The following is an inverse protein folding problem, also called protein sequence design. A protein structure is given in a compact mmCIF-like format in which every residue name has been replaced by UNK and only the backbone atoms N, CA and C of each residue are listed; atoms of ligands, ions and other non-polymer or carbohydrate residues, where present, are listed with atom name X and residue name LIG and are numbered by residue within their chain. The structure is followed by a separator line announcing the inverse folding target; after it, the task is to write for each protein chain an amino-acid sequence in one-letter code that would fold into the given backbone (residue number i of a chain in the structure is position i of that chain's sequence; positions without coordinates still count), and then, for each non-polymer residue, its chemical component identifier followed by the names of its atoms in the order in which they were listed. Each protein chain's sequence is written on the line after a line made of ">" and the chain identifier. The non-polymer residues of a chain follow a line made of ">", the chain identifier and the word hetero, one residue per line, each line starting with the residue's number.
data_IF_427669964366
#
_entry.id   IF_427669964366
#
_cell.length_a   1.000
_cell.length_b   1.000
_cell.length_c   1.000
_cell.angle_alpha   90.00
_cell.angle_beta   90.00
_cell.angle_gamma   90.00
#
_symmetry.space_group_name_H-M   'P 1'
#
loop_
_entity.id
_entity.type
_entity.pdbx_description
1 polymer ?
#
# COMPACT_ATOMS: atom_id res chain seq x y z
N UNK A 1 21.27 -36.33 -36.73
CA UNK A 1 21.97 -34.97 -36.83
C UNK A 1 21.12 -34.35 -35.71
N UNK A 2 22.26 -34.36 -34.66
CA UNK A 2 22.26 -33.69 -33.29
C UNK A 2 22.80 -32.17 -33.22
N UNK A 3 21.99 -31.25 -32.88
CA UNK A 3 22.11 -29.71 -33.25
C UNK A 3 22.82 -29.77 -31.70
N UNK A 4 24.25 -29.42 -31.30
CA UNK A 4 24.60 -28.91 -29.95
C UNK A 4 23.57 -28.00 -29.47
N UNK A 5 23.06 -28.12 -28.11
CA UNK A 5 22.46 -26.84 -27.31
C UNK A 5 23.41 -26.50 -27.09
N UNK A 6 23.38 -24.86 -27.34
CA UNK A 6 24.38 -23.91 -27.26
C UNK A 6 24.45 -23.67 -25.57
N UNK A 7 25.68 -23.31 -25.39
CA UNK A 7 26.13 -23.38 -24.02
C UNK A 7 25.55 -22.00 -22.94
N UNK A 8 24.92 -21.55 -24.01
CA UNK A 8 24.49 -19.54 -23.38
C UNK A 8 23.77 -20.24 -22.52
N UNK A 9 22.09 -21.02 -22.29
CA UNK A 9 21.56 -21.17 -21.65
C UNK A 9 21.51 -21.30 -20.09
N UNK A 10 22.84 -22.50 -20.25
CA UNK A 10 22.82 -23.05 -19.13
C UNK A 10 23.91 -22.09 -18.06
N UNK A 11 24.88 -21.23 -18.60
CA UNK A 11 25.42 -19.91 -18.16
C UNK A 11 24.54 -18.72 -17.53
N UNK A 12 23.38 -18.87 -18.06
CA UNK A 12 22.35 -17.62 -17.88
C UNK A 12 21.06 -18.38 -16.55
N UNK A 13 21.24 -19.81 -16.27
CA UNK A 13 20.62 -19.86 -15.15
C UNK A 13 21.52 -20.31 -13.89
N UNK A 14 22.70 -20.78 -14.28
CA UNK A 14 23.45 -20.86 -13.06
C UNK A 14 23.61 -18.93 -12.43
N UNK A 15 23.99 -18.25 -12.92
CA UNK A 15 23.84 -17.16 -12.71
C UNK A 15 22.46 -16.54 -11.81
N UNK A 16 21.16 -16.79 -12.46
CA UNK A 16 20.23 -16.40 -11.98
C UNK A 16 20.23 -16.96 -10.62
N UNK A 17 20.43 -18.08 -10.56
CA UNK A 17 20.48 -18.99 -9.23
C UNK A 17 21.54 -18.50 -8.01
N UNK A 18 22.86 -17.98 -8.26
CA UNK A 18 23.52 -17.79 -8.02
C UNK A 18 23.09 -16.32 -7.64
N UNK A 19 22.46 -15.27 -8.30
CA UNK A 19 21.64 -14.12 -7.66
C UNK A 19 20.29 -14.66 -6.61
N UNK A 20 19.71 -15.20 -6.94
CA UNK A 20 18.37 -15.76 -5.94
C UNK A 20 19.08 -16.57 -4.72
N UNK A 21 20.78 -16.77 -4.37
CA UNK A 21 20.98 -17.08 -3.26
C UNK A 21 21.63 -16.12 -2.36
N UNK A 22 21.97 -14.86 -3.31
CA UNK A 22 22.03 -13.79 -2.22
C UNK A 22 21.14 -13.38 -1.06
N UNK A 23 21.15 -12.88 0.24
CA UNK A 23 20.55 -12.62 0.99
C UNK A 23 20.45 -11.62 0.86
N UNK A 24 19.35 -11.01 1.50
CA UNK A 24 19.22 -9.47 1.38
C UNK A 24 20.09 -8.81 2.17
N UNK A 25 20.66 -7.91 1.83
CA UNK A 25 21.31 -6.48 2.88
C UNK A 25 20.57 -6.85 4.05
N UNK A 26 21.60 -6.83 5.68
CA UNK A 26 20.96 -6.60 6.61
C UNK A 26 20.45 -5.18 6.70
N UNK A 27 19.08 -4.98 7.44
CA UNK A 27 18.33 -3.74 7.60
C UNK A 27 19.07 -2.62 8.29
N UNK A 28 19.18 -2.01 7.41
CA UNK A 28 19.93 -0.42 8.49
C UNK A 28 19.12 -0.40 9.75
N UNK A 29 19.86 -0.48 10.91
CA UNK A 29 19.30 -0.30 12.14
C UNK A 29 19.34 1.01 12.68
N UNK A 30 19.95 1.99 11.90
CA UNK A 30 20.04 3.16 12.13
C UNK A 30 18.87 3.98 12.24
N UNK A 31 18.57 4.92 13.57
CA UNK A 31 17.54 5.84 13.99
C UNK A 31 16.79 5.95 12.92
N UNK A 32 15.77 6.18 12.37
CA UNK A 32 14.66 6.65 10.76
C UNK A 32 14.80 8.04 11.82
N UNK A 33 15.30 9.40 10.92
CA UNK A 33 15.22 10.31 10.54
C UNK A 33 13.66 10.72 11.41
N UNK A 34 13.13 11.40 12.34
CA UNK A 34 11.89 11.60 12.95
C UNK A 34 10.95 11.91 11.97
N UNK A 35 11.32 12.03 10.59
CA UNK A 35 10.10 12.60 9.63
C UNK A 35 10.00 11.70 8.99
N UNK A 36 7.95 11.05 8.93
CA UNK A 36 7.70 10.24 8.25
C UNK A 36 8.22 10.12 7.20
N UNK A 37 8.37 9.06 6.10
CA UNK A 37 8.37 9.02 4.61
C UNK A 37 7.42 8.66 3.66
N UNK A 38 6.89 9.57 2.88
CA UNK A 38 5.56 9.18 2.37
C UNK A 38 6.82 8.46 1.00
N UNK A 39 6.05 7.17 0.19
CA UNK A 39 6.28 6.98 -0.73
C UNK A 39 4.99 6.45 -1.87
N UNK A 40 5.04 7.07 -2.74
CA UNK A 40 3.90 7.07 -4.23
C UNK A 40 4.01 5.87 -5.04
N UNK A 41 3.40 4.70 -5.17
CA UNK A 41 3.90 4.30 -6.81
C UNK A 41 2.68 4.54 -7.59
N UNK A 42 3.40 4.90 -8.68
CA UNK A 42 2.43 4.94 -9.63
C UNK A 42 2.32 4.12 -10.71
N UNK A 43 1.57 3.76 -12.15
CA UNK A 43 1.66 3.00 -12.53
C UNK A 43 0.75 2.66 -13.21
N UNK A 44 -0.01 2.39 -14.41
CA UNK A 44 -0.53 1.90 -15.69
C UNK A 44 -1.51 0.86 -14.69
N UNK A 45 -2.62 0.66 -15.04
CA UNK A 45 -3.40 -0.39 -14.43
C UNK A 45 -3.12 -1.80 -15.22
N UNK A 46 -3.32 -3.07 -13.87
CA UNK A 46 -2.55 -4.18 -14.11
C UNK A 46 -1.18 -3.95 -14.22
N UNK A 47 -0.19 -3.06 -13.28
CA UNK A 47 1.05 -3.15 -13.72
C UNK A 47 1.32 -4.00 -12.21
N UNK A 48 0.57 -4.21 -11.00
CA UNK A 48 1.18 -4.99 -10.18
C UNK A 48 1.16 -3.86 -8.63
N UNK A 49 0.57 -2.61 -8.82
CA UNK A 49 0.81 -1.65 -8.25
C UNK A 49 0.19 -2.22 -6.68
N UNK A 50 -0.99 -2.34 -6.71
CA UNK A 50 -1.89 -3.20 -4.84
C UNK A 50 -0.82 -4.34 -4.73
N UNK A 51 -0.20 -5.18 -5.37
CA UNK A 51 0.84 -5.97 -5.02
C UNK A 51 1.70 -5.65 -4.74
N UNK A 52 2.73 -4.63 -5.17
CA UNK A 52 3.97 -4.35 -5.14
C UNK A 52 3.79 -3.27 -3.49
N UNK A 53 2.67 -2.57 -3.41
CA UNK A 53 2.27 -1.76 -2.27
C UNK A 53 1.94 -2.81 -1.11
N UNK A 54 1.37 -3.86 -1.00
CA UNK A 54 0.84 -4.59 -0.20
C UNK A 54 1.79 -5.34 0.76
N UNK A 55 2.78 -6.52 -0.81
CA UNK A 55 3.75 -6.72 0.14
C UNK A 55 5.08 -6.10 0.52
N UNK A 56 5.22 -4.65 0.07
CA UNK A 56 6.49 -3.96 0.33
C UNK A 56 6.00 -3.46 1.81
N UNK A 57 4.49 -3.70 1.91
CA UNK A 57 3.96 -2.73 3.34
C UNK A 57 4.40 -3.68 4.92
N UNK A 58 3.94 -5.19 4.21
CA UNK A 58 3.72 -6.54 4.74
C UNK A 58 5.51 -6.02 5.29
N UNK A 59 6.42 -6.41 4.27
CA UNK A 59 7.84 -6.83 4.48
C UNK A 59 8.28 -5.20 5.69
N UNK A 60 8.04 -4.45 5.22
CA UNK A 60 8.88 -3.41 6.20
C UNK A 60 8.04 -3.58 7.24
N UNK A 61 7.15 -3.64 7.60
CA UNK A 61 6.46 -4.03 9.35
C UNK A 61 7.22 -5.13 9.49
N UNK A 62 7.11 -6.32 8.84
CA UNK A 62 8.17 -7.51 9.34
C UNK A 62 9.38 -6.87 10.15
N UNK A 63 9.67 -5.60 9.60
CA UNK A 63 11.03 -4.96 9.63
C UNK A 63 11.07 -4.19 11.17
N UNK A 64 9.96 -4.18 11.91
CA UNK A 64 9.49 -3.54 12.99
C UNK A 64 9.74 -2.10 12.95
N UNK A 65 8.83 -1.82 11.41
CA UNK A 65 8.57 -0.24 11.07
C UNK A 65 7.01 -0.16 11.26
N UNK A 66 7.03 1.19 11.54
CA UNK A 66 5.41 1.55 11.32
C UNK A 66 4.73 2.26 10.87
N UNK A 67 4.01 1.03 9.41
CA UNK A 67 4.06 1.76 8.39
C UNK A 67 2.42 1.59 8.15
N UNK A 68 1.89 2.40 7.47
CA UNK A 68 0.64 3.21 6.45
C UNK A 68 0.69 2.55 4.89
N UNK A 69 -0.06 1.93 4.96
CA UNK A 69 -1.28 1.86 3.66
C UNK A 69 -1.77 2.28 3.14
N UNK A 70 -2.11 3.28 2.20
CA UNK A 70 -3.24 3.84 1.86
C UNK A 70 -3.81 3.88 0.28
N UNK A 71 -4.76 2.76 -0.13
CA UNK A 71 -5.48 2.96 -1.26
C UNK A 71 -5.83 4.23 -1.67
N UNK A 72 -5.10 4.67 -3.08
CA UNK A 72 -5.23 5.45 -3.80
C UNK A 72 -6.27 5.39 -4.51
N UNK A 73 -6.29 4.20 -5.51
CA UNK A 73 -7.09 3.82 -7.02
C UNK A 73 -8.36 3.50 -6.40
N UNK A 74 -8.97 4.12 -7.73
CA UNK A 74 -10.69 4.02 -7.68
C UNK A 74 -11.01 2.59 -7.70
N UNK A 75 -10.44 1.48 -7.99
CA UNK A 75 -10.82 0.44 -8.15
C UNK A 75 -10.95 0.01 -6.47
N UNK A 76 -10.32 0.70 -5.62
CA UNK A 76 -10.64 0.41 -4.14
C UNK A 76 -10.19 -0.89 -3.22
N UNK A 77 -9.26 -1.32 -4.07
CA UNK A 77 -9.10 -2.94 -3.69
C UNK A 77 -7.69 -3.29 -3.22
N UNK A 78 -6.67 -2.20 -2.72
CA UNK A 78 -5.02 -2.12 -2.79
C UNK A 78 -5.14 -3.00 -1.32
N UNK A 79 -6.12 -2.66 -0.21
CA UNK A 79 -5.73 -3.20 0.62
C UNK A 79 -6.20 -4.82 0.88
N UNK A 80 -6.84 -5.34 0.02
CA UNK A 80 -7.55 -6.57 -0.40
C UNK A 80 -6.49 -7.70 -0.17
N UNK A 81 -5.57 -7.56 -0.37
CA UNK A 81 -4.58 -8.31 -0.32
C UNK A 81 -4.08 -8.99 0.95
N UNK A 82 -3.94 -7.83 1.71
CA UNK A 82 -3.79 -7.62 3.07
C UNK A 82 -4.53 -8.77 3.76
N UNK A 83 -6.09 -8.06 3.48
CA UNK A 83 -7.25 -8.49 4.80
C UNK A 83 -8.11 -9.98 3.94
N UNK A 84 -6.90 -10.57 2.93
CA UNK A 84 -7.93 -12.18 2.72
C UNK A 84 -8.45 -11.39 1.89
N UNK A 85 -8.65 -11.11 0.73
CA UNK A 85 -9.77 -10.49 -0.32
C UNK A 85 -10.80 -9.65 -0.33
N UNK A 86 -10.53 -9.30 1.39
CA UNK A 86 -11.75 -8.10 1.28
C UNK A 86 -10.80 -6.54 1.53
N UNK A 87 -11.21 -5.61 0.83
CA UNK A 87 -11.21 -4.62 1.20
C UNK A 87 -11.48 -3.37 2.14
N UNK A 88 -10.45 -2.70 2.62
CA UNK A 88 -10.98 -2.01 3.82
C UNK A 88 -12.17 -0.91 3.47
N UNK A 89 -13.16 -0.98 4.76
CA UNK A 89 -14.18 0.25 3.73
C UNK A 89 -13.61 1.53 3.96
N UNK A 90 -14.31 2.02 2.85
CA UNK A 90 -13.46 3.40 2.23
C UNK A 90 -13.93 5.04 2.91
N UNK A 91 -12.86 5.35 2.61
CA UNK A 91 -12.57 6.75 3.54
C UNK A 91 -13.83 7.51 3.31
N UNK A 92 -14.40 7.93 1.93
CA UNK A 92 -15.24 8.44 1.45
C UNK A 92 -16.35 7.86 1.89
N UNK A 93 -16.55 6.50 1.73
CA UNK A 93 -17.84 5.90 1.67
C UNK A 93 -18.41 5.81 3.28
N UNK A 94 -17.61 5.90 4.15
CA UNK A 94 -17.99 5.81 5.32
C UNK A 94 -18.29 7.20 6.18
N UNK A 95 -17.53 8.07 6.05
CA UNK A 95 -17.58 9.68 6.09
C UNK A 95 -19.04 9.85 5.82
N UNK A 96 -19.52 9.48 4.64
CA UNK A 96 -20.75 9.90 4.10
C UNK A 96 -21.56 9.39 4.58
N UNK A 97 -21.44 8.16 4.77
CA UNK A 97 -22.72 7.50 5.71
C UNK A 97 -22.59 7.95 6.87
N UNK A 98 -21.71 8.20 7.77
CA UNK A 98 -21.77 9.04 9.37
C UNK A 98 -22.35 10.20 9.46
N UNK A 99 -22.01 10.67 8.19
CA UNK A 99 -22.32 12.54 7.92
C UNK A 99 -24.20 12.55 7.97
N UNK A 100 -24.54 11.30 6.96
CA UNK A 100 -26.17 11.36 7.24
C UNK A 100 -26.67 10.67 8.42
N UNK A 101 -25.78 9.94 8.93
CA UNK A 101 -26.20 9.45 10.31
C UNK A 101 -26.27 10.44 11.57
N UNK A 102 -25.56 11.64 11.24
CA UNK A 102 -25.56 13.27 12.31
C UNK A 102 -24.42 12.43 12.61
N UNK A 103 -23.55 11.71 12.71
CA UNK A 103 -22.23 10.87 13.25
C UNK A 103 -21.29 11.71 12.90
N UNK A 104 -20.25 11.60 13.67
CA UNK A 104 -18.46 11.96 13.21
C UNK A 104 -17.90 10.75 12.94
N UNK A 105 -17.38 11.19 12.19
CA UNK A 105 -15.95 9.91 11.45
C UNK A 105 -15.05 9.90 12.40
N UNK A 106 -14.40 8.92 12.84
CA UNK A 106 -13.40 8.27 13.98
C UNK A 106 -12.32 7.88 12.87
N UNK A 107 -10.85 7.52 13.56
CA UNK A 107 -9.64 6.86 12.78
C UNK A 107 -10.38 5.15 13.14
N UNK A 108 -11.06 4.53 14.02
CA UNK A 108 -11.19 3.14 14.22
C UNK A 108 -12.53 2.81 13.11
N UNK A 109 -13.12 3.48 12.53
CA UNK A 109 -13.99 3.32 11.27
C UNK A 109 -13.34 3.21 10.00
N UNK A 110 -12.31 4.10 9.48
CA UNK A 110 -11.63 3.97 8.48
C UNK A 110 -9.67 3.28 8.68
N UNK A 111 -9.26 3.19 9.63
CA UNK A 111 -8.09 2.29 10.02
C UNK A 111 -8.12 0.66 10.61
N UNK A 112 -7.56 0.07 9.66
CA UNK A 112 -7.40 -1.00 10.15
C UNK A 112 -6.11 -2.01 10.14
N UNK A 113 -5.82 -2.69 10.98
CA UNK A 113 -4.28 -3.52 11.21
C UNK A 113 -4.42 -4.92 10.68
N UNK A 114 -3.59 -5.15 10.12
CA UNK A 114 -3.50 -6.61 10.17
C UNK A 114 -1.66 -6.71 9.72
N UNK A 115 -1.01 -7.89 10.32
CA UNK A 115 0.04 -8.71 10.06
C UNK A 115 1.20 -7.40 10.39
N UNK A 116 1.13 -6.57 11.36
CA UNK A 116 1.74 -5.11 11.63
C UNK A 116 1.59 -3.70 11.12
N UNK A 117 0.73 -4.23 9.37
CA UNK A 117 0.49 -2.99 8.63
C UNK A 117 -1.06 -2.43 8.88
N UNK A 118 -0.60 -1.15 9.42
CA UNK A 118 -1.95 -0.20 9.44
C UNK A 118 -2.56 0.65 7.83
N UNK A 119 -3.81 0.02 7.41
CA UNK A 119 -4.05 0.03 6.61
C UNK A 119 -5.47 0.63 6.51
N UNK A 120 -5.69 1.31 4.89
CA UNK A 120 -6.92 2.12 4.69
C UNK A 120 -7.02 2.04 3.32
N UNK A 121 -8.48 2.41 2.89
CA UNK A 121 -8.36 2.66 1.52
C UNK A 121 -9.28 4.34 1.80
N UNK A 122 -8.54 4.94 0.39
CA UNK A 122 -9.39 6.03 0.21
C UNK A 122 -11.09 5.73 -0.25
N UNK A 123 -11.09 5.44 -1.19
CA UNK A 123 -12.18 5.26 -2.55
C UNK A 123 -12.44 6.08 -3.04
N UNK A 124 -13.43 5.89 -4.32
CA UNK A 124 -13.30 7.24 -5.11
C UNK A 124 -15.33 7.62 -5.39
N UNK A 125 -15.07 8.46 -5.91
CA UNK A 125 -17.08 8.61 -6.82
C UNK A 125 -17.30 7.36 -7.35
N UNK A 126 -18.48 7.42 -7.19
CA UNK A 126 -18.98 6.01 -8.12
C UNK A 126 -18.72 6.54 -9.32
N UNK A 127 -18.32 5.02 -10.06
CA UNK A 127 -18.75 5.27 -11.42
C UNK A 127 -18.90 6.06 -12.43
N UNK A 128 -18.79 6.45 -13.30
CA UNK A 128 -19.23 7.61 -14.10
C UNK A 128 -19.98 9.07 -13.46
N UNK A 129 -19.35 9.13 -12.41
CA UNK A 129 -19.80 10.54 -11.84
C UNK A 129 -18.32 10.71 -10.94
N UNK A 130 -18.62 12.58 -11.05
CA UNK A 130 -17.48 12.88 -10.11
C UNK A 130 -15.98 12.72 -10.84
N UNK A 131 -15.07 13.53 -9.99
CA UNK A 131 -13.81 13.51 -10.72
C UNK A 131 -12.66 12.90 -9.81
N UNK A 132 -12.09 11.73 -10.27
CA UNK A 132 -11.10 10.94 -9.80
C UNK A 132 -10.25 11.53 -8.95
N UNK A 133 -9.55 12.62 -9.14
CA UNK A 133 -8.68 13.61 -7.93
C UNK A 133 -9.47 13.88 -7.24
N UNK A 134 -10.56 14.47 -7.59
CA UNK A 134 -11.66 15.33 -6.09
C UNK A 134 -12.05 14.22 -5.34
N UNK A 135 -11.94 13.44 -5.62
CA UNK A 135 -11.77 12.59 -4.35
C UNK A 135 -11.04 11.62 -3.87
N UNK A 136 -9.40 11.55 -4.24
CA UNK A 136 -8.30 12.13 -3.15
C UNK A 136 -8.01 12.77 -2.77
N UNK A 137 -8.22 14.05 -3.03
CA UNK A 137 -8.27 15.25 -2.75
C UNK A 137 -9.14 15.31 -1.02
N UNK A 138 -10.30 14.80 -1.65
CA UNK A 138 -11.15 14.76 -0.34
C UNK A 138 -11.21 13.69 0.43
N UNK A 139 -10.86 12.63 0.32
CA UNK A 139 -10.29 11.69 1.49
C UNK A 139 -9.11 12.28 2.17
N UNK A 140 -7.92 13.12 1.22
CA UNK A 140 -6.90 13.12 2.26
C UNK A 140 -7.55 14.51 3.72
N UNK A 141 -7.94 15.36 3.22
CA UNK A 141 -8.95 16.20 3.48
C UNK A 141 -9.68 15.90 5.15
N UNK A 142 -9.75 14.87 4.69
CA UNK A 142 -10.96 13.89 5.84
C UNK A 142 -9.63 13.51 6.70
N UNK A 143 -8.50 12.83 6.34
CA UNK A 143 -7.60 12.04 6.90
C UNK A 143 -6.78 13.35 7.61
N UNK A 144 -6.55 14.20 7.05
CA UNK A 144 -6.18 15.13 8.10
C UNK A 144 -6.75 15.76 9.30
N UNK A 145 -8.06 16.08 9.34
CA UNK A 145 -9.08 16.38 10.04
C UNK A 145 -8.71 14.80 11.60
N UNK A 146 -8.63 14.18 10.77
CA UNK A 146 -8.32 12.78 12.31
C UNK A 146 -6.65 13.20 12.46
N UNK A 147 -6.21 14.10 12.42
CA UNK A 147 -4.99 14.31 12.90
C UNK A 147 -3.55 13.01 12.08
N UNK A 148 -3.86 12.60 10.93
CA UNK A 148 -2.78 11.92 10.08
C UNK A 148 -1.37 11.87 10.64
N UNK A 149 -1.05 13.28 10.68
CA UNK A 149 0.28 13.97 10.63
C UNK A 149 0.96 13.70 12.26
N UNK A 150 0.26 13.14 13.06
CA UNK A 150 0.45 13.19 14.47
C UNK A 150 0.59 11.43 14.63
N UNK A 151 0.36 10.85 14.41
CA UNK A 151 0.28 9.44 14.10
C UNK A 151 1.70 8.48 14.24
N UNK A 152 2.77 9.24 13.63
CA UNK A 152 3.84 9.00 14.10
C UNK A 152 4.23 7.73 13.42
N UNK A 153 4.02 7.55 11.90
CA UNK A 153 4.13 6.53 11.09
C UNK A 153 5.94 6.70 10.77
N UNK A 154 6.80 5.59 10.42
CA UNK A 154 7.99 5.49 9.68
C UNK A 154 7.64 5.43 7.94
N UNK A 155 6.74 4.97 7.48
CA UNK A 155 6.53 4.96 6.03
C UNK A 155 5.09 4.62 6.00
N UNK A 156 4.76 5.90 4.76
CA UNK A 156 3.15 6.17 4.73
C UNK A 156 3.69 5.98 2.87
N UNK A 157 2.90 4.82 2.60
CA UNK A 157 2.87 3.68 1.37
C UNK A 157 1.51 4.23 0.30
N UNK A 158 1.43 5.11 -0.77
CA UNK A 158 0.46 5.23 -1.43
C UNK A 158 0.15 4.78 -3.03
#
# INVERSE_FOLDING_TARGET
>A
MNAPTSPVIFMRDERLKAEAAIEPDPVSTSPAAKTTQIIAIYGKGGIGKSFTLANLSYMMAQQGKKVLLIGCDPKSDTTSLLFGGKACPTIIETSSKKKLAGESVSIGDVCFKRDGVFAMELGGPEVGRGCGGRGIIHGFETLEKLGFHDWGFDYVLL
#
